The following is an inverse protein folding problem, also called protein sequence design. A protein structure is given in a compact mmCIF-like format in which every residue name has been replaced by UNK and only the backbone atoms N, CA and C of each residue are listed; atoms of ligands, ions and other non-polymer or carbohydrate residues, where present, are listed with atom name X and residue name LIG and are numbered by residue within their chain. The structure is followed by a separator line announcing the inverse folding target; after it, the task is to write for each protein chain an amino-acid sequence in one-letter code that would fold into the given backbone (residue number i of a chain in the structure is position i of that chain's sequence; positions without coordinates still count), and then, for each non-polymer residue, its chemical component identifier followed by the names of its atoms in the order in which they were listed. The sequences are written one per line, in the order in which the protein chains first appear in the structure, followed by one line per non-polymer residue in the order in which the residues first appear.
data_IF_925817242988
#
_entry.id   IF_925817242988
#
_cell.length_a   1.000
_cell.length_b   1.000
_cell.length_c   1.000
_cell.angle_alpha   90.00
_cell.angle_beta   90.00
_cell.angle_gamma   90.00
#
_symmetry.space_group_name_H-M   'P 1'
#
loop_
_entity.id
_entity.type
_entity.pdbx_description
1 polymer ?
#
# COMPACT_ATOMS: atom_id res chain seq x y z
N UNK A 1 12.63 17.51 26.65
CA UNK A 1 11.76 18.48 27.82
C UNK A 1 10.39 18.13 28.60
N UNK A 2 10.49 17.35 29.67
CA UNK A 2 9.28 17.45 29.90
C UNK A 2 8.43 18.41 30.38
N UNK A 3 7.25 18.73 29.40
CA UNK A 3 6.26 20.45 29.61
C UNK A 3 5.85 19.96 30.88
N UNK A 4 5.78 20.67 31.77
CA UNK A 4 5.51 20.52 33.16
C UNK A 4 3.84 21.05 32.83
N UNK A 5 2.64 20.22 33.26
CA UNK A 5 1.15 20.07 33.41
C UNK A 5 0.85 21.64 34.31
N UNK A 6 1.12 22.65 34.55
CA UNK A 6 1.21 23.98 35.54
C UNK A 6 -0.17 23.63 35.41
N UNK A 7 -1.25 24.00 36.28
CA UNK A 7 -2.48 25.01 36.96
C UNK A 7 -3.40 23.96 37.17
N UNK A 8 -3.42 22.60 36.61
CA UNK A 8 -4.66 21.71 37.14
C UNK A 8 -4.86 21.08 38.22
N UNK A 9 -5.64 21.22 39.43
CA UNK A 9 -5.57 20.82 40.59
C UNK A 9 -6.58 19.39 40.61
N UNK A 10 -5.82 18.08 41.26
CA UNK A 10 -6.71 17.24 41.10
C UNK A 10 -7.14 16.88 42.29
N UNK A 11 -8.30 16.03 43.12
CA UNK A 11 -8.25 15.42 44.02
C UNK A 11 -8.64 14.37 44.07
N UNK A 12 -7.37 13.86 44.74
CA UNK A 12 -6.79 12.20 45.00
C UNK A 12 -7.24 12.17 46.39
N UNK A 13 -8.18 10.99 46.30
CA UNK A 13 -8.02 10.49 48.04
C UNK A 13 -9.12 11.66 49.17
N UNK A 14 -9.56 12.80 48.40
CA UNK A 14 -10.43 14.43 49.41
C UNK A 14 -9.18 15.52 49.28
N UNK A 15 -7.98 15.16 49.14
CA UNK A 15 -7.45 16.07 48.89
C UNK A 15 -7.28 16.57 47.87
N UNK A 16 -7.03 18.22 47.52
CA UNK A 16 -6.66 19.19 46.10
C UNK A 16 -5.34 19.45 46.08
N UNK A 17 -4.52 18.50 45.17
CA UNK A 17 -3.29 19.01 45.15
C UNK A 17 -3.07 19.24 43.75
N UNK A 18 -1.85 20.32 43.52
CA UNK A 18 -1.67 20.64 41.99
C UNK A 18 -0.73 19.11 41.06
N UNK A 19 -1.84 18.93 40.11
CA UNK A 19 -1.31 17.67 39.17
C UNK A 19 0.30 17.16 39.45
N UNK A 20 0.70 17.99 39.12
CA UNK A 20 2.79 17.99 39.22
C UNK A 20 3.47 17.48 40.51
N UNK A 21 2.64 17.64 41.44
CA UNK A 21 2.62 17.25 43.28
C UNK A 21 2.24 15.85 43.30
N UNK A 22 0.83 15.93 42.91
CA UNK A 22 0.56 14.72 42.68
C UNK A 22 1.49 13.33 41.68
N UNK A 23 2.14 13.66 40.59
CA UNK A 23 2.80 13.22 39.96
C UNK A 23 4.04 12.77 40.16
N UNK A 24 4.73 13.97 41.32
CA UNK A 24 5.90 13.79 41.52
C UNK A 24 6.57 12.13 42.06
N UNK A 25 6.29 11.76 42.82
CA UNK A 25 6.33 10.64 43.50
C UNK A 25 6.17 9.48 42.30
N UNK A 26 5.51 9.40 41.70
CA UNK A 26 5.14 8.17 40.57
C UNK A 26 6.38 8.71 39.61
N UNK A 27 6.13 9.78 39.04
CA UNK A 27 7.37 10.15 38.04
C UNK A 27 9.13 9.70 38.37
N UNK A 28 9.58 10.15 39.52
CA UNK A 28 10.85 9.59 40.45
C UNK A 28 10.82 8.39 40.54
N UNK A 29 9.84 7.50 40.64
CA UNK A 29 9.71 5.91 40.42
C UNK A 29 9.81 5.24 39.37
N UNK A 30 9.77 5.70 38.04
CA UNK A 30 9.85 5.86 36.48
C UNK A 30 10.76 5.91 36.54
N UNK A 31 11.28 7.21 36.94
CA UNK A 31 12.86 7.23 36.63
C UNK A 31 13.90 6.09 37.08
N UNK A 32 13.85 6.18 38.11
CA UNK A 32 14.98 5.31 39.20
C UNK A 32 14.93 3.72 38.14
N UNK A 33 13.31 3.25 37.78
CA UNK A 33 13.14 1.77 37.49
C UNK A 33 14.16 2.14 35.91
N UNK A 34 13.81 3.15 35.52
CA UNK A 34 14.45 2.71 33.76
C UNK A 34 15.61 3.15 33.98
N UNK A 35 16.53 3.96 34.81
CA UNK A 35 17.80 3.53 35.11
C UNK A 35 18.54 2.60 35.69
N UNK A 36 17.75 1.82 36.49
CA UNK A 36 17.96 0.53 36.97
C UNK A 36 17.65 -0.30 35.22
N UNK A 37 16.99 -0.42 35.00
CA UNK A 37 16.74 -1.22 33.80
C UNK A 37 17.82 -0.85 32.39
N UNK A 38 18.31 0.34 32.38
CA UNK A 38 18.97 0.01 31.60
C UNK A 38 20.69 -0.04 31.96
N UNK A 39 20.68 -0.39 33.33
CA UNK A 39 22.25 -0.99 33.63
C UNK A 39 22.45 -2.13 33.17
N UNK A 40 20.90 -3.00 33.68
CA UNK A 40 20.57 -4.45 33.39
C UNK A 40 20.75 -4.71 32.40
N UNK A 41 20.24 -3.56 31.38
CA UNK A 41 20.35 -3.94 29.58
C UNK A 41 21.58 -3.92 29.31
N UNK A 42 22.43 -2.92 29.76
CA UNK A 42 24.17 -3.23 29.10
C UNK A 42 25.01 -4.81 29.69
N UNK A 43 24.54 -5.02 30.89
CA UNK A 43 25.29 -6.35 31.26
C UNK A 43 24.66 -6.91 30.90
N UNK A 44 23.10 -7.69 30.34
CA UNK A 44 23.16 -8.20 29.63
C UNK A 44 23.43 -8.58 28.20
N UNK A 45 23.74 -7.38 27.53
CA UNK A 45 24.60 -7.42 26.22
C UNK A 45 25.74 -8.14 26.13
N UNK A 46 26.41 -8.23 27.71
CA UNK A 46 27.39 -8.75 27.56
C UNK A 46 28.23 -10.37 28.08
N UNK A 47 26.52 -10.85 28.83
CA UNK A 47 26.14 -11.81 28.83
C UNK A 47 24.10 -12.13 28.69
N UNK A 48 24.05 -12.57 27.52
CA UNK A 48 22.83 -12.49 27.46
C UNK A 48 22.06 -13.55 27.86
N UNK A 49 22.29 -14.68 28.79
CA UNK A 49 21.61 -15.84 29.23
C UNK A 49 21.85 -15.83 30.18
N UNK A 50 22.45 -14.84 31.02
CA UNK A 50 22.36 -14.41 32.47
C UNK A 50 20.72 -14.45 32.87
N UNK A 51 20.41 -15.61 33.66
CA UNK A 51 19.20 -15.72 33.92
C UNK A 51 18.96 -14.93 35.45
N UNK A 52 20.15 -14.39 36.12
CA UNK A 52 19.80 -13.38 37.51
C UNK A 52 19.49 -12.34 36.90
N UNK A 53 20.37 -11.56 36.01
CA UNK A 53 19.85 -10.35 35.00
C UNK A 53 18.97 -10.48 34.71
N UNK A 54 18.36 -11.37 34.11
CA UNK A 54 17.03 -11.92 33.62
C UNK A 54 15.69 -11.45 34.04
N UNK A 55 16.21 -12.36 35.27
CA UNK A 55 15.08 -12.02 36.62
C UNK A 55 14.53 -10.93 37.02
N UNK A 56 16.27 -10.07 37.03
CA UNK A 56 16.22 -8.87 37.43
C UNK A 56 15.45 -7.57 36.50
N UNK A 57 15.71 -8.10 35.11
CA UNK A 57 15.07 -7.13 34.07
C UNK A 57 13.60 -7.41 33.99
N UNK A 58 13.03 -8.60 34.69
CA UNK A 58 11.45 -8.76 34.67
C UNK A 58 11.16 -8.46 35.95
N UNK A 59 11.71 -8.35 37.20
CA UNK A 59 11.04 -7.44 38.05
C UNK A 59 11.27 -6.04 37.82
N UNK A 60 11.79 -5.45 37.37
CA UNK A 60 12.38 -3.67 36.95
C UNK A 60 11.24 -3.37 35.97
N UNK A 61 11.06 -4.28 34.81
CA UNK A 61 9.74 -3.77 33.66
C UNK A 61 8.42 -4.09 34.76
N UNK A 62 8.39 -5.46 35.31
CA UNK A 62 6.96 -5.29 36.37
C UNK A 62 6.73 -4.15 37.45
N UNK A 63 7.95 -3.54 37.89
CA UNK A 63 7.60 -2.38 38.82
C UNK A 63 7.29 -0.90 37.85
N UNK A 64 8.02 -0.83 36.92
CA UNK A 64 7.91 0.34 35.67
C UNK A 64 6.22 0.02 35.18
N UNK A 65 5.84 -1.20 34.99
CA UNK A 65 4.78 -1.08 34.11
C UNK A 65 3.33 -0.91 35.79
N UNK A 66 3.49 -1.07 36.85
CA UNK A 66 3.27 -0.60 37.87
C UNK A 66 2.87 0.86 37.76
N UNK A 67 3.94 1.31 38.13
CA UNK A 67 4.13 2.90 38.84
C UNK A 67 3.79 3.56 37.04
N UNK A 68 3.79 3.11 36.03
CA UNK A 68 2.99 3.86 34.57
C UNK A 68 1.70 3.96 34.89
N UNK A 69 1.27 2.47 35.28
CA UNK A 69 -0.42 2.71 35.10
C UNK A 69 -0.91 3.39 36.30
N UNK A 70 -0.29 3.66 37.20
CA UNK A 70 -0.77 4.43 37.85
C UNK A 70 -0.60 6.08 38.00
N UNK A 71 0.42 6.26 37.35
CA UNK A 71 0.71 7.59 36.16
C UNK A 71 -0.69 7.57 35.68
N UNK A 72 -1.04 6.64 35.04
CA UNK A 72 -2.46 6.89 33.83
C UNK A 72 -3.31 7.13 34.62
N UNK A 73 -3.25 6.33 35.49
CA UNK A 73 -5.02 6.55 36.33
C UNK A 73 -5.04 7.91 37.60
N UNK A 74 -3.96 8.59 37.62
CA UNK A 74 -3.68 9.91 38.05
C UNK A 74 -4.12 10.77 37.01
N UNK A 75 -3.45 10.44 36.00
CA UNK A 75 -4.09 11.36 34.82
C UNK A 75 -5.15 11.66 34.02
N UNK A 76 -5.60 10.22 34.17
CA UNK A 76 -7.20 10.16 33.54
C UNK A 76 -8.07 10.56 35.01
N UNK A 77 -7.56 10.87 35.86
CA UNK A 77 -8.93 11.84 36.85
C UNK A 77 -9.02 12.47 36.57
N UNK A 78 -7.76 13.60 36.25
CA UNK A 78 -6.96 14.83 36.22
C UNK A 78 -7.61 15.14 35.05
N UNK A 79 -7.80 14.64 33.59
CA UNK A 79 -8.80 14.86 32.37
C UNK A 79 -9.84 15.23 32.95
N UNK A 80 -10.81 13.98 33.67
CA UNK A 80 -12.40 14.10 33.88
C UNK A 80 -12.28 15.63 34.29
N UNK A 81 -11.73 16.17 35.66
CA UNK A 81 -11.46 17.36 36.17
C UNK A 81 -11.21 18.32 35.17
N UNK A 82 -10.17 18.23 34.27
CA UNK A 82 -9.73 19.17 33.40
C UNK A 82 -11.07 19.55 31.93
N UNK A 83 -11.36 18.69 31.81
CA UNK A 83 -13.31 18.93 31.04
C UNK A 83 -14.30 19.88 31.08
N UNK A 84 -14.43 19.63 33.12
CA UNK A 84 -15.44 20.35 33.52
C UNK A 84 -14.88 22.10 33.83
N UNK A 85 -13.75 22.31 34.25
CA UNK A 85 -12.48 23.57 34.51
C UNK A 85 -12.76 23.96 33.00
N UNK A 86 -12.41 23.52 32.06
CA UNK A 86 -12.14 23.75 30.21
C UNK A 86 -14.09 24.39 30.75
N UNK A 87 -14.70 23.70 30.06
CA UNK A 87 -16.23 24.30 30.31
C UNK A 87 -16.49 25.51 31.00
N UNK A 88 -15.76 25.53 32.32
CA UNK A 88 -15.92 26.73 32.85
C UNK A 88 -14.93 27.96 32.93
N UNK A 89 -14.00 27.67 31.95
CA UNK A 89 -13.49 28.44 31.35
C UNK A 89 -12.08 28.81 32.69
N UNK A 90 -12.03 27.90 33.61
CA UNK A 90 -10.62 27.99 34.71
C UNK A 90 -8.94 27.31 34.09
N UNK A 91 -9.25 27.04 33.39
CA UNK A 91 -8.18 26.16 32.34
C UNK A 91 -8.22 26.34 30.68
N UNK A 92 -6.98 26.86 30.03
CA UNK A 92 -7.02 26.91 28.38
C UNK A 92 -7.16 25.87 27.91
N UNK A 93 -7.38 25.90 26.67
CA UNK A 93 -7.53 24.87 25.66
C UNK A 93 -6.10 24.28 25.92
N UNK A 94 -5.24 24.76 25.61
CA UNK A 94 -3.44 24.84 25.56
C UNK A 94 -3.12 24.10 26.73
N UNK A 95 -3.53 23.74 28.15
CA UNK A 95 -3.37 23.27 29.38
C UNK A 95 -4.35 21.65 29.12
N UNK A 96 -5.49 21.66 28.33
CA UNK A 96 -6.02 20.83 28.22
C UNK A 96 -5.56 19.89 27.24
N UNK A 97 -4.74 20.27 25.82
CA UNK A 97 -4.63 19.79 24.96
C UNK A 97 -2.61 19.18 25.72
N UNK A 98 -2.23 20.03 26.62
CA UNK A 98 -1.06 18.66 27.04
C UNK A 98 -1.32 18.19 28.18
N UNK A 99 -2.57 18.15 28.83
CA UNK A 99 -2.67 16.58 29.59
C UNK A 99 -3.09 15.67 29.02
N UNK A 100 -3.80 16.07 27.38
CA UNK A 100 -4.17 14.54 26.79
C UNK A 100 -2.88 14.24 25.99
N UNK A 101 -1.73 14.88 25.56
CA UNK A 101 -0.77 14.46 24.77
C UNK A 101 0.36 13.79 26.17
N UNK A 102 0.12 14.23 27.51
CA UNK A 102 0.96 13.20 28.51
C UNK A 102 0.23 11.84 29.07
N UNK A 103 -1.14 11.88 28.58
CA UNK A 103 -1.88 11.25 28.93
C UNK A 103 -1.40 9.53 27.26
N UNK A 104 -1.82 9.91 26.39
CA UNK A 104 -1.04 9.33 25.47
C UNK A 104 0.20 9.16 25.29
N UNK A 105 0.93 9.63 25.42
CA UNK A 105 2.70 9.61 25.75
C UNK A 105 2.46 8.57 26.80
N UNK A 106 1.87 8.64 28.17
CA UNK A 106 1.96 7.69 28.95
C UNK A 106 1.17 6.09 29.00
N UNK A 107 0.08 6.04 27.70
CA UNK A 107 -0.37 4.90 27.49
C UNK A 107 0.76 4.23 26.52
N UNK A 108 1.23 4.67 25.29
CA UNK A 108 2.58 4.61 24.57
C UNK A 108 3.67 3.79 25.16
N UNK A 109 3.71 4.58 26.72
CA UNK A 109 5.21 3.80 27.42
C UNK A 109 4.81 2.81 27.89
N UNK A 110 3.55 2.43 28.40
CA UNK A 110 3.18 1.39 29.34
C UNK A 110 2.97 -0.02 28.47
N UNK A 111 2.57 -0.03 27.16
CA UNK A 111 2.39 -0.62 25.68
C UNK A 111 3.76 -1.23 25.60
N UNK A 112 5.09 -0.19 25.13
CA UNK A 112 5.85 -0.43 25.47
C UNK A 112 6.77 -1.58 26.51
N UNK A 113 6.37 -0.82 27.55
CA UNK A 113 6.87 -1.69 29.00
C UNK A 113 5.90 -3.38 28.90
N UNK A 114 5.25 -3.10 28.93
CA UNK A 114 4.24 -4.60 28.92
C UNK A 114 4.28 -5.69 27.39
N UNK A 115 5.38 -4.99 25.98
CA UNK A 115 5.73 -5.95 24.99
C UNK A 115 7.43 -6.42 25.70
N UNK A 116 7.86 -5.60 26.54
CA UNK A 116 9.26 -5.81 26.32
C UNK A 116 9.34 -6.83 27.80
N UNK A 117 8.07 -6.78 28.68
CA UNK A 117 7.83 -7.90 29.40
C UNK A 117 7.41 -8.99 28.95
N UNK A 118 6.73 -9.08 28.16
CA UNK A 118 6.23 -10.29 27.21
C UNK A 118 7.49 -10.96 26.63
N UNK A 119 8.54 -10.47 25.94
CA UNK A 119 9.44 -10.61 25.15
C UNK A 119 10.74 -11.17 26.49
N UNK A 120 11.11 -10.62 27.24
CA UNK A 120 12.00 -10.96 28.59
C UNK A 120 11.49 -12.53 28.91
N UNK A 121 10.06 -12.86 29.15
CA UNK A 121 9.50 -14.01 29.66
C UNK A 121 9.67 -15.11 28.71
N UNK A 122 9.97 -14.68 27.27
CA UNK A 122 9.96 -15.90 26.18
C UNK A 122 11.39 -16.46 26.16
N UNK A 123 12.63 -15.42 26.77
CA UNK A 123 13.28 -15.63 26.93
C UNK A 123 14.06 -16.49 27.93
N UNK A 124 13.16 -16.12 28.83
CA UNK A 124 13.67 -17.21 30.14
C UNK A 124 12.78 -18.47 29.88
N UNK A 125 11.87 -18.43 29.26
CA UNK A 125 11.40 -19.85 29.24
C UNK A 125 12.20 -20.86 28.29
N UNK A 126 12.47 -20.20 27.20
CA UNK A 126 13.80 -20.75 26.12
C UNK A 126 15.31 -21.33 27.40
N UNK A 127 15.50 -20.74 28.45
CA UNK A 127 16.40 -21.11 28.79
C UNK A 127 15.80 -22.41 29.95
N UNK A 128 15.27 -23.07 30.23
CA UNK A 128 14.40 -23.75 30.57
C UNK A 128 14.64 -24.42 32.23
N UNK A 129 14.95 -23.73 33.40
CA UNK A 129 14.79 -24.14 34.70
C UNK A 129 14.30 -23.32 35.70
N UNK A 130 13.62 -21.89 35.18
CA UNK A 130 13.35 -20.49 35.87
C UNK A 130 11.75 -20.34 35.20
N UNK A 131 11.07 -21.37 35.24
CA UNK A 131 9.80 -21.47 34.84
C UNK A 131 8.88 -21.31 36.25
N UNK A 132 8.76 -21.64 36.93
CA UNK A 132 7.91 -22.06 37.99
C UNK A 132 7.92 -20.69 38.97
N UNK A 133 9.50 -19.69 38.87
CA UNK A 133 9.09 -18.35 39.73
C UNK A 133 8.24 -17.31 38.64
N UNK A 134 8.48 -17.91 37.48
CA UNK A 134 8.09 -16.71 36.39
C UNK A 134 6.41 -16.74 36.23
N UNK A 135 5.82 -18.09 36.37
CA UNK A 135 4.71 -18.05 36.19
C UNK A 135 3.87 -17.04 37.19
N UNK A 136 4.29 -17.13 38.51
CA UNK A 136 3.83 -16.22 39.42
C UNK A 136 3.97 -14.68 39.52
N UNK A 137 5.18 -14.26 38.82
CA UNK A 137 5.32 -12.75 38.38
C UNK A 137 4.11 -12.39 36.94
N UNK A 138 4.10 -13.76 35.98
CA UNK A 138 3.19 -13.40 34.58
C UNK A 138 1.19 -13.24 35.63
N UNK A 139 0.90 -13.78 36.27
CA UNK A 139 0.23 -13.92 36.74
C UNK A 139 -0.29 -12.67 37.80
N UNK A 140 0.31 -12.18 38.07
CA UNK A 140 0.18 -10.86 39.19
C UNK A 140 0.09 -9.52 37.98
N UNK A 141 1.10 -9.50 36.80
CA UNK A 141 0.76 -8.44 36.03
C UNK A 141 -0.77 -8.74 34.92
N UNK A 142 -1.35 -9.79 34.55
CA UNK A 142 -2.28 -10.31 34.17
C UNK A 142 -3.46 -9.90 35.33
N UNK A 143 -3.77 -10.56 36.41
CA UNK A 143 -4.65 -9.67 37.37
C UNK A 143 -4.53 -7.93 37.77
N UNK A 144 -3.23 -7.26 37.42
CA UNK A 144 -3.47 -5.90 37.66
C UNK A 144 -4.02 -5.24 36.40
N UNK A 145 -4.18 -5.67 35.41
CA UNK A 145 -4.76 -5.75 34.04
C UNK A 145 -6.62 -5.55 33.97
N UNK A 146 -6.69 -6.55 34.74
CA UNK A 146 -8.32 -6.84 34.81
C UNK A 146 -8.92 -5.81 35.54
N UNK A 147 -8.44 -5.40 36.79
CA UNK A 147 -9.66 -4.70 37.74
C UNK A 147 -9.79 -3.20 37.06
N UNK A 148 -9.00 -2.95 36.29
CA UNK A 148 -8.83 -1.39 35.96
C UNK A 148 -10.00 -1.17 34.48
N UNK A 149 -10.54 -2.41 33.34
CA UNK A 149 -11.71 -2.27 32.44
C UNK A 149 -12.86 -1.47 32.32
N UNK A 150 -13.56 -0.75 33.71
CA UNK A 150 -14.81 -0.42 33.57
C UNK A 150 -14.75 1.31 33.59
N UNK A 151 -13.82 1.82 33.05
CA UNK A 151 -13.75 3.47 33.12
C UNK A 151 -13.18 3.83 31.79
N UNK A 152 -13.09 2.83 30.97
CA UNK A 152 -11.97 3.52 29.97
C UNK A 152 -12.62 3.34 28.38
N UNK A 153 -14.21 3.16 27.68
CA UNK A 153 -14.41 2.42 27.03
C UNK A 153 -14.93 3.51 26.07
N UNK A 154 -15.10 4.78 26.16
CA UNK A 154 -15.16 6.11 25.31
C UNK A 154 -14.01 6.90 24.89
N UNK A 155 -12.97 6.81 25.55
CA UNK A 155 -11.44 7.28 25.47
C UNK A 155 -10.24 6.57 24.96
N UNK A 156 -10.76 5.20 25.18
CA UNK A 156 -9.40 3.92 24.37
C UNK A 156 -10.04 3.91 23.44
N UNK A 157 -11.17 3.98 22.72
CA UNK A 157 -11.42 3.01 21.58
C UNK A 157 -10.74 4.57 20.44
N UNK A 158 -10.46 5.84 20.78
CA UNK A 158 -9.74 7.16 19.74
C UNK A 158 -8.32 6.84 20.11
N UNK A 159 -7.59 6.27 21.47
CA UNK A 159 -6.02 6.22 21.38
C UNK A 159 -5.58 5.02 21.15
N UNK A 160 -6.59 4.08 21.12
CA UNK A 160 -6.06 2.39 20.86
C UNK A 160 -6.24 2.36 18.74
N UNK A 161 -6.99 3.11 18.41
CA UNK A 161 -6.98 2.95 16.77
C UNK A 161 -5.83 3.85 16.87
N UNK A 162 -5.47 5.10 17.06
CA UNK A 162 -4.24 5.70 16.88
C UNK A 162 -2.62 5.51 17.21
N UNK A 163 -2.58 4.50 17.99
CA UNK A 163 -1.70 3.61 18.49
C UNK A 163 -1.31 2.45 17.32
N UNK A 164 -2.53 1.49 17.19
CA UNK A 164 -2.83 0.88 16.17
C UNK A 164 -2.46 1.15 14.38
N UNK A 165 -2.54 1.95 14.32
CA UNK A 165 -2.73 3.12 12.95
C UNK A 165 -1.35 3.34 13.22
N UNK A 166 -0.55 3.88 13.65
CA UNK A 166 0.82 4.41 13.34
C UNK A 166 1.75 2.82 13.73
N UNK A 167 1.93 2.03 14.37
CA UNK A 167 2.23 0.78 15.08
C UNK A 167 2.21 -0.43 13.45
N UNK A 168 1.04 -0.29 12.89
CA UNK A 168 0.58 -1.02 11.08
C UNK A 168 1.38 -0.16 10.34
N UNK A 169 1.89 1.41 10.58
CA UNK A 169 2.27 2.11 9.45
C UNK A 169 4.15 1.77 9.53
N UNK A 170 4.33 1.73 10.77
CA UNK A 170 5.94 1.46 10.81
C UNK A 170 6.53 -0.10 10.92
N UNK A 171 5.35 -1.04 11.17
CA UNK A 171 5.26 -2.41 10.40
C UNK A 171 5.66 -2.32 9.01
N UNK A 172 4.84 -1.86 8.55
CA UNK A 172 4.71 -1.35 6.70
C UNK A 172 6.21 -0.74 6.60
N UNK A 173 6.37 0.25 7.10
CA UNK A 173 7.72 1.27 6.10
C UNK A 173 8.57 0.40 6.57
N UNK A 174 9.24 -0.72 7.51
CA UNK A 174 10.03 -1.33 8.09
C UNK A 174 10.07 -2.49 7.02
N UNK A 175 9.34 -3.24 6.39
CA UNK A 175 9.20 -3.91 5.41
C UNK A 175 9.74 -3.37 4.05
N UNK A 176 9.25 -2.02 3.77
CA UNK A 176 9.81 -1.19 2.65
C UNK A 176 10.82 -1.00 2.84
N UNK A 177 11.69 -0.69 4.07
CA UNK A 177 12.89 -0.81 4.12
C UNK A 177 14.12 -1.60 4.13
N UNK A 178 13.28 -3.04 4.51
CA UNK A 178 13.83 -4.15 4.27
C UNK A 178 14.09 -4.54 3.07
N UNK A 179 13.05 -4.52 2.12
CA UNK A 179 12.87 -5.00 0.80
C UNK A 179 13.61 -3.92 -0.25
N UNK A 180 13.51 -2.67 0.00
CA UNK A 180 14.14 -1.57 -1.31
C UNK A 180 15.61 -1.35 -0.93
N UNK A 181 16.18 -1.65 0.68
CA UNK A 181 17.02 -1.45 1.12
C UNK A 181 17.79 -0.01 1.29
N UNK A 182 16.54 1.20 1.40
CA UNK A 182 16.44 2.48 2.06
C UNK A 182 16.81 2.65 3.29
N UNK A 183 17.49 3.46 3.94
CA UNK A 183 17.74 3.75 5.16
C UNK A 183 18.21 5.55 5.09
N UNK A 184 17.87 5.69 6.17
CA UNK A 184 18.39 7.35 6.35
C UNK A 184 17.60 8.04 5.86
N UNK A 185 17.63 8.97 5.23
CA UNK A 185 17.16 9.97 4.53
C UNK A 185 15.85 9.87 3.64
N UNK A 186 16.50 8.53 3.13
CA UNK A 186 15.72 8.11 1.84
C UNK A 186 14.32 7.25 2.54
N UNK A 187 14.55 6.23 3.49
CA UNK A 187 13.22 6.18 4.18
C UNK A 187 12.44 6.97 4.78
N UNK A 188 12.64 8.32 5.44
CA UNK A 188 12.20 9.42 5.28
C UNK A 188 11.19 9.86 4.70
N UNK A 189 11.93 10.31 2.94
CA UNK A 189 11.39 10.67 1.75
C UNK A 189 10.09 9.83 1.97
N UNK A 190 10.28 8.39 1.96
CA UNK A 190 9.12 7.27 1.17
C UNK A 190 8.19 7.74 2.52
N UNK A 191 8.60 7.48 4.03
CA UNK A 191 7.42 7.41 5.03
C UNK A 191 6.90 9.02 4.65
N UNK A 192 7.34 10.02 4.57
CA UNK A 192 6.66 11.41 4.40
C UNK A 192 5.89 11.24 3.65
N UNK A 193 5.84 10.72 1.76
CA UNK A 193 4.81 10.44 0.71
C UNK A 193 3.95 9.32 1.27
N UNK A 194 4.36 8.48 1.98
CA UNK A 194 3.39 7.50 2.11
C UNK A 194 2.26 8.08 3.03
N UNK A 195 2.80 9.14 4.18
CA UNK A 195 1.51 10.32 5.10
C UNK A 195 0.65 11.06 3.83
N UNK A 196 1.53 11.66 3.15
CA UNK A 196 0.81 12.62 2.04
C UNK A 196 -0.01 11.82 1.10
N UNK A 197 0.30 10.76 0.75
CA UNK A 197 -0.95 9.83 -0.36
C UNK A 197 -2.22 9.75 1.20
N UNK A 198 -1.85 9.07 2.24
CA UNK A 198 -2.65 8.53 3.11
C UNK A 198 -3.77 10.21 3.47
N UNK A 199 -3.07 11.60 3.35
CA UNK A 199 -3.81 12.25 3.53
C UNK A 199 -4.97 12.95 1.89
N UNK A 200 -4.37 12.65 0.98
CA UNK A 200 -4.83 12.92 -0.30
C UNK A 200 -5.76 12.34 -0.96
N UNK A 201 -5.50 10.54 -0.47
CA UNK A 201 -6.64 9.95 -1.22
C UNK A 201 -7.40 9.30 -0.73
N UNK A 202 -8.59 8.29 -0.59
CA UNK A 202 -9.19 7.35 0.30
C UNK A 202 -8.41 6.31 0.73
N UNK A 203 -7.36 5.73 0.50
CA UNK A 203 -6.13 5.10 1.26
C UNK A 203 -6.07 5.28 2.43
N UNK A 204 -5.05 4.63 3.69
CA UNK A 204 -4.69 5.26 4.47
C UNK A 204 -3.26 5.52 4.46
N UNK A 205 -2.22 5.83 5.39
CA UNK A 205 -0.44 5.96 5.37
C UNK A 205 0.06 4.58 5.35
N UNK A 206 -0.44 3.79 5.88
CA UNK A 206 -0.13 1.89 6.00
C UNK A 206 -0.63 1.16 4.44
N UNK A 207 -1.49 1.55 3.84
CA UNK A 207 -2.00 0.84 2.78
C UNK A 207 -1.08 1.71 1.66
N UNK A 208 -0.73 2.99 1.78
CA UNK A 208 0.33 3.50 0.81
C UNK A 208 2.11 3.00 0.59
N UNK A 209 2.24 2.64 2.70
CA UNK A 209 3.34 2.00 2.68
C UNK A 209 3.59 0.15 2.20
N UNK A 210 1.85 -0.08 1.90
CA UNK A 210 2.41 -1.35 1.59
C UNK A 210 1.96 -1.65 0.04
N UNK A 211 1.90 -0.42 -1.05
CA UNK A 211 2.17 -0.18 -2.30
C UNK A 211 3.49 -0.08 -2.22
N UNK A 212 3.98 0.98 -1.63
CA UNK A 212 5.61 0.97 -2.08
C UNK A 212 6.25 -0.52 -1.55
N UNK A 213 5.89 -1.56 -0.77
CA UNK A 213 6.73 -2.61 -0.45
C UNK A 213 6.27 -3.58 -1.58
N UNK A 214 5.45 -3.63 -2.83
CA UNK A 214 5.46 -4.37 -4.04
C UNK A 214 5.79 -3.60 -4.81
N UNK A 215 6.21 -2.36 -4.85
CA UNK A 215 7.09 -1.93 -5.75
C UNK A 215 8.53 -2.27 -5.58
N UNK A 216 9.02 -1.99 -4.30
CA UNK A 216 10.21 -2.61 -3.88
C UNK A 216 10.48 -3.53 -3.92
N UNK A 217 9.18 -4.60 -4.28
CA UNK A 217 9.23 -6.12 -4.56
C UNK A 217 9.88 -6.03 -6.40
N UNK A 218 9.38 -5.50 -6.76
CA UNK A 218 9.41 -5.60 -8.53
C UNK A 218 10.73 -4.67 -8.41
N UNK A 219 11.28 -4.43 -7.70
CA UNK A 219 13.03 -3.61 -7.96
C UNK A 219 12.96 -2.31 -7.75
N UNK A 220 12.10 -1.47 -7.40
CA UNK A 220 12.05 -0.37 -7.25
C UNK A 220 12.53 0.39 -6.45
N UNK A 221 13.53 1.31 -6.77
CA UNK A 221 14.31 2.28 -5.89
C UNK A 221 13.74 3.67 -5.15
N UNK A 222 14.37 4.03 -4.05
CA UNK A 222 13.15 5.33 -3.37
C UNK A 222 13.10 6.44 -4.51
N UNK A 223 13.23 6.44 -5.19
CA UNK A 223 13.61 7.86 -6.62
C UNK A 223 12.04 7.39 -7.28
N UNK A 224 12.30 5.35 -7.73
CA UNK A 224 11.15 5.25 -8.49
C UNK A 224 9.98 4.88 -7.99
N UNK A 225 10.22 4.79 -6.97
CA UNK A 225 8.53 4.75 -5.74
C UNK A 225 7.71 6.04 -5.34
N UNK A 226 9.19 7.37 -5.32
CA UNK A 226 8.43 8.18 -4.71
C UNK A 226 7.66 9.01 -6.10
N UNK A 227 8.42 8.67 -7.40
CA UNK A 227 7.73 9.32 -8.78
C UNK A 227 6.52 8.93 -9.08
N UNK A 228 6.29 7.36 -9.10
CA UNK A 228 5.25 5.95 -9.52
C UNK A 228 3.76 5.91 -8.11
N UNK A 229 4.06 6.33 -7.47
CA UNK A 229 2.70 5.93 -6.12
C UNK A 229 1.79 6.33 -6.64
N UNK A 230 1.91 7.66 -6.69
CA UNK A 230 0.63 8.74 -7.31
C UNK A 230 -0.16 7.80 -7.91
N UNK A 231 0.48 7.63 -9.31
CA UNK A 231 -0.02 6.88 -10.76
C UNK A 231 -1.24 5.44 -10.03
N UNK A 232 -0.27 4.54 -9.10
CA UNK A 232 -0.44 3.58 -9.16
C UNK A 232 -1.90 3.59 -7.80
N UNK A 233 -1.86 4.52 -6.83
CA UNK A 233 -2.75 5.05 -5.80
C UNK A 233 -4.14 5.74 -6.52
N UNK A 234 -4.02 6.35 -7.57
CA UNK A 234 -5.09 6.86 -8.22
C UNK A 234 -5.62 6.09 -9.12
N UNK A 235 -5.12 4.92 -9.84
CA UNK A 235 -5.61 3.64 -10.01
C UNK A 235 -6.28 2.98 -9.32
N UNK A 236 -6.26 2.93 -8.53
CA UNK A 236 -6.63 1.42 -7.50
C UNK A 236 -7.47 2.47 -6.71
N UNK A 237 -7.43 3.71 -6.73
CA UNK A 237 -8.69 4.44 -6.10
C UNK A 237 -9.70 4.49 -7.70
N UNK A 238 -9.68 5.04 -8.50
CA UNK A 238 -10.32 4.98 -9.65
C UNK A 238 -11.20 3.55 -10.31
N UNK A 239 -10.35 2.63 -10.04
CA UNK A 239 -11.22 0.97 -10.24
C UNK A 239 -11.92 0.51 -9.33
N UNK A 240 -11.45 0.87 -7.90
CA UNK A 240 -12.23 0.02 -6.46
C UNK A 240 -11.22 -1.42 -6.38
N UNK A 241 -9.90 -1.31 -7.18
CA UNK A 241 -9.17 -2.46 -7.13
C UNK A 241 -8.02 -2.38 -5.55
N UNK A 242 -7.54 -3.47 -5.37
CA UNK A 242 -6.55 -2.98 -4.23
C UNK A 242 -5.29 -2.75 -4.41
N UNK A 243 -4.50 -2.64 -3.69
CA UNK A 243 -3.38 -1.24 -4.17
C UNK A 243 -2.48 -2.58 -4.49
N UNK A 244 -2.06 -3.82 -3.63
CA UNK A 244 -1.63 -4.79 -4.20
C UNK A 244 -1.64 -5.41 -5.77
N UNK A 245 -2.34 -5.96 -5.75
CA UNK A 245 -2.62 -5.56 -7.50
C UNK A 245 -2.67 -5.21 -8.51
N UNK A 246 -2.96 -3.74 -8.41
CA UNK A 246 -2.56 -2.30 -8.86
C UNK A 246 -1.29 -2.32 -9.02
N UNK A 247 -0.44 -2.41 -7.89
CA UNK A 247 1.06 -1.87 -8.19
C UNK A 247 1.12 -2.91 -9.12
N UNK A 248 1.29 -4.35 -9.01
CA UNK A 248 1.76 -5.45 -9.70
C UNK A 248 1.36 -5.33 -11.05
N UNK A 249 0.29 -4.90 -11.24
CA UNK A 249 -0.32 -4.39 -13.12
C UNK A 249 0.83 -3.53 -13.52
N UNK A 250 0.66 -2.59 -12.67
CA UNK A 250 1.48 -1.17 -13.22
C UNK A 250 3.55 -1.75 -13.66
N UNK A 251 3.99 -2.33 -12.21
CA UNK A 251 4.99 -2.88 -12.22
C UNK A 251 5.62 -3.72 -13.35
N UNK A 252 4.42 -4.68 -13.17
CA UNK A 252 4.48 -5.77 -14.39
C UNK A 252 4.80 -5.02 -16.07
N UNK A 253 3.86 -4.48 -16.07
CA UNK A 253 3.66 -3.96 -17.47
C UNK A 253 4.68 -2.81 -17.87
N UNK A 254 4.93 -1.67 -16.93
CA UNK A 254 6.09 -1.13 -17.26
C UNK A 254 7.34 -1.99 -17.33
N UNK A 255 7.56 -2.68 -16.75
CA UNK A 255 9.26 -3.46 -17.00
C UNK A 255 9.27 -4.02 -18.47
N UNK A 256 7.66 -4.70 -19.09
CA UNK A 256 7.20 -5.27 -19.63
C UNK A 256 7.47 -4.63 -21.07
N UNK A 257 7.34 -3.53 -20.67
CA UNK A 257 7.59 -1.97 -22.33
C UNK A 257 8.57 -1.43 -22.31
N UNK A 258 9.66 -1.57 -20.86
CA UNK A 258 10.80 -1.10 -20.84
C UNK A 258 10.39 0.43 -20.81
N UNK A 259 9.67 0.58 -20.15
CA UNK A 259 9.05 2.33 -19.28
C UNK A 259 9.62 2.09 -17.97
N UNK A 260 9.58 3.50 -17.28
CA UNK A 260 10.42 3.95 -16.16
C UNK A 260 9.19 3.94 -15.17
N UNK A 261 9.61 4.37 -14.21
CA UNK A 261 8.73 4.38 -13.01
C UNK A 261 7.95 6.10 -12.95
N UNK A 262 8.17 6.98 -13.82
CA UNK A 262 8.21 8.19 -13.84
C UNK A 262 7.17 8.24 -15.04
N UNK A 263 6.36 6.88 -16.18
CA UNK A 263 5.42 6.78 -16.72
C UNK A 263 4.48 5.43 -16.37
N UNK A 264 4.17 5.66 -14.84
CA UNK A 264 3.25 5.32 -14.15
C UNK A 264 1.96 5.70 -13.89
N UNK A 265 2.28 6.73 -13.88
CA UNK A 265 0.82 8.21 -13.87
C UNK A 265 0.70 7.77 -15.35
N UNK A 266 1.15 7.95 -16.73
CA UNK A 266 0.21 7.76 -18.10
C UNK A 266 -0.13 6.49 -18.19
N UNK A 267 0.60 5.32 -17.92
CA UNK A 267 0.41 4.25 -17.66
C UNK A 267 -1.51 3.79 -17.04
N UNK A 268 -1.38 4.66 -15.92
CA UNK A 268 -2.77 4.60 -14.99
C UNK A 268 -3.30 4.92 -15.79
N UNK A 269 -3.89 6.36 -16.27
CA UNK A 269 -4.20 6.68 -16.78
C UNK A 269 -4.78 6.30 -18.33
N UNK A 270 -3.64 5.46 -18.74
CA UNK A 270 -4.35 4.53 -20.22
C UNK A 270 -5.17 3.69 -20.16
N UNK A 271 -5.18 2.56 -18.55
CA UNK A 271 -5.74 1.70 -18.27
C UNK A 271 -7.16 2.18 -17.59
N UNK A 272 -7.37 3.20 -16.74
CA UNK A 272 -8.48 4.25 -16.77
C UNK A 272 -9.37 3.99 -17.48
N UNK A 273 -8.79 4.87 -18.66
CA UNK A 273 -9.19 5.24 -20.18
C UNK A 273 -9.45 3.95 -21.22
N UNK A 274 -9.23 2.87 -21.33
CA UNK A 274 -9.50 1.95 -21.74
C UNK A 274 -10.83 1.10 -21.02
N UNK A 275 -10.39 0.92 -19.37
CA UNK A 275 -11.80 0.25 -18.58
C UNK A 275 -12.89 1.30 -18.44
N UNK A 276 -12.55 2.09 -18.52
CA UNK A 276 -13.97 3.14 -18.27
C UNK A 276 -14.81 3.11 -20.09
N UNK A 277 -14.16 3.01 -20.89
CA UNK A 277 -14.80 2.92 -22.39
C UNK A 277 -14.59 1.51 -23.44
N UNK A 278 -14.27 0.64 -22.33
CA UNK A 278 -14.81 -0.75 -22.72
C UNK A 278 -14.82 -1.68 -21.49
N UNK A 279 -15.83 -2.32 -22.40
CA UNK A 279 -16.35 -3.98 -21.44
C UNK A 279 -15.57 -4.44 -20.98
N UNK A 280 -14.72 -3.85 -19.75
CA UNK A 280 -13.78 -4.76 -19.20
C UNK A 280 -13.09 -4.08 -17.75
N UNK A 281 -12.43 -4.08 -16.80
CA UNK A 281 -11.99 -3.82 -15.78
C UNK A 281 -10.30 -3.57 -15.79
N UNK A 282 -10.24 -2.74 -14.54
CA UNK A 282 -8.15 -2.77 -14.73
C UNK A 282 -7.92 -3.88 -14.48
N UNK A 283 -8.19 -4.90 -14.03
CA UNK A 283 -7.85 -6.28 -13.02
C UNK A 283 -7.87 -6.68 -14.54
N UNK A 284 -8.68 -6.85 -15.29
CA UNK A 284 -8.99 -7.92 -16.77
C UNK A 284 -7.78 -7.65 -17.74
N UNK A 285 -7.54 -5.99 -17.86
CA UNK A 285 -6.76 -5.94 -18.88
C UNK A 285 -5.15 -5.96 -18.40
N UNK A 286 -5.46 -5.49 -16.97
CA UNK A 286 -3.53 -6.32 -16.45
C UNK A 286 -3.14 -7.79 -16.32
N UNK A 287 -4.47 -8.31 -16.30
CA UNK A 287 -4.13 -9.84 -16.64
C UNK A 287 -3.73 -9.97 -18.21
N UNK A 288 -4.51 -9.44 -18.93
CA UNK A 288 -4.02 -9.54 -20.33
C UNK A 288 -2.52 -8.98 -21.08
N UNK A 289 -2.16 -7.84 -20.16
CA UNK A 289 -1.06 -7.22 -20.51
C UNK A 289 0.29 -8.38 -19.78
N UNK A 290 0.12 -9.20 -18.68
CA UNK A 290 1.01 -10.29 -18.48
C UNK A 290 1.48 -11.13 -19.64
N UNK A 291 0.32 -11.66 -20.36
CA UNK A 291 0.85 -11.86 -21.76
C UNK A 291 1.40 -11.79 -22.59
N UNK A 292 0.74 -10.23 -23.00
CA UNK A 292 1.23 -9.80 -24.17
C UNK A 292 2.25 -8.54 -24.46
N UNK A 293 2.46 -7.68 -23.04
CA UNK A 293 3.09 -6.86 -22.81
C UNK A 293 4.81 -6.92 -23.19
N UNK A 294 5.19 -8.47 -22.86
CA UNK A 294 6.37 -8.33 -22.86
C UNK A 294 6.91 -8.82 -24.64
N UNK A 295 6.20 -9.09 -25.31
CA UNK A 295 6.11 -9.17 -26.60
C UNK A 295 5.79 -7.51 -27.51
N UNK A 296 4.67 -7.19 -26.86
CA UNK A 296 4.53 -5.70 -26.90
C UNK A 296 5.80 -4.63 -27.63
N UNK A 297 6.69 -5.31 -26.03
CA UNK A 297 7.99 -4.11 -25.20
C UNK A 297 8.73 -4.49 -26.64
N UNK A 298 9.06 -5.91 -27.06
CA UNK A 298 10.18 -6.57 -27.66
C UNK A 298 9.75 -6.20 -29.04
N UNK A 299 8.57 -5.99 -29.48
CA UNK A 299 8.23 -5.14 -30.90
C UNK A 299 8.65 -3.64 -30.77
N UNK A 300 7.90 -3.20 -29.75
CA UNK A 300 8.45 -1.59 -29.82
C UNK A 300 6.29 -1.24 -29.71
N UNK A 301 5.57 -1.74 -29.96
CA UNK A 301 4.35 -1.31 -29.56
C UNK A 301 4.29 -0.70 -28.45
N UNK A 302 3.44 0.21 -28.10
CA UNK A 302 2.88 1.05 -27.36
C UNK A 302 1.91 0.65 -26.43
N UNK A 303 1.94 1.02 -25.34
CA UNK A 303 0.78 0.63 -24.21
C UNK A 303 -0.75 0.78 -24.36
N UNK A 304 -0.82 2.07 -25.40
CA UNK A 304 -1.59 2.35 -25.51
C UNK A 304 -2.32 1.68 -26.66
N UNK A 305 -1.77 1.74 -27.97
CA UNK A 305 -2.19 0.99 -28.75
C UNK A 305 -3.17 -0.71 -28.35
N UNK A 306 -1.87 -1.33 -27.37
CA UNK A 306 -2.05 -2.71 -27.13
C UNK A 306 -3.21 -2.45 -26.01
N UNK A 307 -3.23 -1.23 -25.24
CA UNK A 307 -4.57 -0.80 -24.08
C UNK A 307 -6.17 -0.79 -25.34
N UNK A 308 -5.77 0.07 -26.69
CA UNK A 308 -7.05 0.07 -27.54
C UNK A 308 -7.12 -1.49 -27.81
N UNK A 309 -6.58 -1.79 -28.20
CA UNK A 309 -6.59 -3.60 -29.16
C UNK A 309 -7.34 -4.43 -28.15
N UNK A 310 -6.79 -4.49 -26.77
CA UNK A 310 -7.42 -5.34 -25.82
C UNK A 310 -8.50 -4.78 -25.56
N UNK A 311 -9.21 -3.22 -25.81
CA UNK A 311 -10.61 -2.97 -24.93
C UNK A 311 -11.78 -3.27 -26.01
N UNK A 312 -11.16 -3.03 -27.53
CA UNK A 312 -11.88 -3.68 -28.76
C UNK A 312 -12.12 -5.11 -28.63
N UNK A 313 -11.05 -6.14 -28.21
CA UNK A 313 -11.51 -7.58 -27.95
C UNK A 313 -12.38 -7.45 -26.60
N UNK A 314 -12.57 -6.84 -25.97
CA UNK A 314 -13.66 -7.27 -24.24
C UNK A 314 -14.70 -6.70 -24.98
N UNK A 315 -15.14 -6.25 -25.60
CA UNK A 315 -16.13 -5.51 -26.22
C UNK A 315 -17.07 -6.72 -26.77
N UNK A 316 -16.15 -7.41 -27.76
CA UNK A 316 -16.40 -8.93 -28.13
C UNK A 316 -16.70 -9.92 -27.31
N UNK A 317 -16.23 -9.55 -26.08
CA UNK A 317 -16.48 -10.45 -24.89
C UNK A 317 -15.21 -11.11 -24.85
N UNK A 318 -13.72 -10.93 -25.03
CA UNK A 318 -12.64 -11.57 -24.95
C UNK A 318 -12.01 -10.60 -23.91
N UNK A 319 -11.65 -11.44 -22.81
CA UNK A 319 -10.72 -10.50 -21.93
C UNK A 319 -10.41 -11.25 -21.25
N UNK A 320 -9.36 -10.90 -20.41
CA UNK A 320 -8.08 -11.01 -19.26
C UNK A 320 -7.15 -11.77 -20.07
N UNK A 321 -6.93 -13.29 -19.41
CA UNK A 321 -6.02 -14.47 -20.26
C UNK A 321 -6.49 -15.05 -21.88
N UNK A 322 -7.18 -14.88 -21.89
CA UNK A 322 -7.96 -15.15 -23.34
C UNK A 322 -7.49 -14.00 -24.25
N UNK A 323 -7.84 -12.99 -23.84
CA UNK A 323 -7.60 -11.89 -24.80
C UNK A 323 -5.83 -11.15 -24.93
N UNK A 324 -5.40 -11.98 -23.55
CA UNK A 324 -3.56 -11.48 -23.61
C UNK A 324 -3.47 -12.62 -24.31
N UNK A 325 -3.79 -14.02 -24.32
CA UNK A 325 -2.88 -14.96 -25.18
C UNK A 325 -3.44 -14.88 -26.68
N UNK A 326 -4.43 -14.24 -27.30
CA UNK A 326 -4.62 -14.16 -28.63
C UNK A 326 -3.65 -12.75 -28.97
N UNK A 327 -3.73 -11.66 -28.10
CA UNK A 327 -3.20 -10.62 -28.43
C UNK A 327 -1.53 -11.16 -28.47
N UNK A 328 -0.89 -11.80 -27.63
CA UNK A 328 0.41 -12.14 -27.89
C UNK A 328 0.89 -12.54 -29.20
N UNK A 329 -0.19 -14.01 -29.73
CA UNK A 329 -0.21 -14.58 -31.03
C UNK A 329 -0.11 -13.49 -32.06
N UNK A 330 -1.13 -12.80 -31.98
CA UNK A 330 -1.25 -11.72 -32.95
C UNK A 330 0.05 -10.49 -33.45
N UNK A 331 0.31 -10.31 -32.21
CA UNK A 331 1.61 -9.79 -32.25
C UNK A 331 2.60 -10.17 -33.11
N UNK A 332 2.84 -11.76 -32.80
CA UNK A 332 3.91 -12.63 -33.10
C UNK A 332 3.75 -12.60 -34.45
N UNK A 333 2.54 -12.89 -35.04
CA UNK A 333 2.28 -13.21 -36.50
C UNK A 333 2.66 -11.96 -37.13
N UNK A 334 2.17 -10.80 -36.81
CA UNK A 334 2.08 -9.07 -37.10
C UNK A 334 3.34 -8.60 -37.69
N UNK A 335 4.51 -9.16 -36.82
CA UNK A 335 6.11 -9.44 -36.89
C UNK A 335 7.01 -9.76 -37.68
N UNK A 336 5.99 -10.86 -38.95
CA UNK A 336 6.45 -11.31 -40.03
C UNK A 336 5.85 -10.55 -41.21
N UNK A 337 5.96 -11.44 -41.97
CA UNK A 337 5.21 -10.70 -43.16
C UNK A 337 4.16 -11.27 -43.09
N UNK A 338 2.59 -10.50 -43.54
CA UNK A 338 1.62 -10.60 -43.49
C UNK A 338 1.12 -10.19 -45.04
N UNK A 339 0.20 -11.22 -45.54
CA UNK A 339 -0.12 -11.30 -46.71
C UNK A 339 -1.65 -11.74 -46.66
N UNK A 340 -2.73 -11.25 -47.38
CA UNK A 340 -4.17 -11.40 -47.49
C UNK A 340 -4.02 -11.49 -49.00
N UNK A 341 -5.20 -12.82 -49.36
CA UNK A 341 -5.75 -13.84 -50.35
C UNK A 341 -7.10 -13.39 -50.39
N UNK A 342 -7.34 -13.09 -51.67
CA UNK A 342 -9.19 -12.69 -52.16
C UNK A 342 -9.05 -13.03 -53.35
N UNK A 343 -10.50 -13.27 -54.00
CA UNK A 343 -10.66 -13.25 -54.72
C UNK A 343 -10.98 -11.70 -55.33
N UNK A 344 -11.21 -11.44 -54.88
CA UNK A 344 -11.64 -9.50 -55.01
C UNK A 344 -10.18 -8.62 -55.73
N UNK A 345 -9.16 -9.01 -55.01
CA UNK A 345 -8.13 -8.08 -55.10
C UNK A 345 -6.56 -8.60 -55.38
N UNK A 346 -6.87 -10.26 -55.30
CA UNK A 346 -5.31 -10.78 -55.56
C UNK A 346 -5.07 -11.86 -54.16
N UNK A 347 -3.86 -11.34 -54.51
CA UNK A 347 -2.41 -10.40 -53.39
C UNK A 347 -2.61 -9.43 -52.68
N UNK A 348 -2.74 -9.47 -51.61
CA UNK A 348 -2.43 -7.51 -50.39
C UNK A 348 -1.12 -8.37 -49.16
N UNK A 349 -0.32 -7.01 -49.98
CA UNK A 349 0.43 -7.60 -48.75
C UNK A 349 0.42 -5.78 -47.71
N UNK A 350 0.40 -6.31 -46.49
CA UNK A 350 0.10 -5.77 -45.46
C UNK A 350 2.08 -4.96 -45.00
N UNK A 351 2.08 -3.45 -44.86
CA UNK A 351 3.77 -3.13 -44.75
C UNK A 351 3.61 -3.29 -43.10
N UNK A 352 4.03 -3.93 -42.33
CA UNK A 352 4.39 -4.07 -40.54
C UNK A 352 4.94 -3.41 -40.12
N UNK A 353 6.29 -2.64 -41.18
CA UNK A 353 7.78 -1.83 -40.68
C UNK A 353 7.66 -0.85 -41.24
N UNK A 354 8.74 0.50 -40.75
CA UNK A 354 8.80 1.59 -41.21
C UNK A 354 9.75 1.34 -42.36
N UNK A 355 10.54 2.81 -42.87
CA UNK A 355 11.69 2.72 -43.85
C UNK A 355 12.71 2.08 -42.50
N UNK A 356 12.76 2.55 -41.73
CA UNK A 356 14.28 2.31 -40.54
C UNK A 356 14.36 0.54 -39.97
N UNK A 357 13.12 -0.12 -40.70
CA UNK A 357 13.36 -1.73 -39.67
C UNK A 357 12.58 -1.56 -38.33
N UNK A 358 12.08 -0.68 -38.03
CA UNK A 358 10.94 -0.49 -36.56
C UNK A 358 9.76 -0.77 -36.83
N UNK A 359 8.73 -1.48 -36.00
CA UNK A 359 7.43 -1.73 -36.02
C UNK A 359 6.66 -0.36 -36.52
N UNK A 360 6.23 -0.35 -37.22
CA UNK A 360 5.16 0.78 -37.83
C UNK A 360 3.72 0.50 -36.33
N UNK A 361 2.87 1.67 -36.05
CA UNK A 361 1.93 1.77 -34.57
C UNK A 361 1.40 0.19 -34.59
N UNK A 362 0.66 -0.76 -33.92
CA UNK A 362 -0.33 -1.18 -34.15
C UNK A 362 -1.55 -1.45 -34.41
N UNK A 363 -1.84 -0.24 -34.05
CA UNK A 363 -3.65 0.94 -34.52
C UNK A 363 -3.27 0.77 -36.09
N UNK A 364 -2.22 1.27 -36.67
CA UNK A 364 -2.05 1.62 -38.02
C UNK A 364 -2.16 0.28 -38.84
N UNK A 365 -1.09 -0.98 -38.26
CA UNK A 365 -1.33 -2.14 -38.83
C UNK A 365 -2.44 -2.81 -38.78
N UNK A 366 -3.48 -2.88 -37.85
CA UNK A 366 -4.91 -3.56 -37.63
C UNK A 366 -5.85 -2.42 -38.33
N UNK A 367 -5.80 -1.24 -39.11
CA UNK A 367 -6.26 -0.91 -39.53
C UNK A 367 -6.28 -1.20 -41.36
N UNK A 368 -4.71 -0.90 -41.63
CA UNK A 368 -4.83 -1.86 -43.17
C UNK A 368 -4.88 -3.48 -43.22
N UNK A 369 -4.91 -3.81 -42.40
CA UNK A 369 -5.83 -5.42 -42.12
C UNK A 369 -7.11 -5.14 -42.53
N UNK A 370 -7.98 -4.19 -41.49
CA UNK A 370 -9.30 -3.48 -42.11
C UNK A 370 -9.95 -3.84 -43.10
N UNK A 371 -9.28 -2.60 -43.71
CA UNK A 371 -9.02 -2.17 -44.96
C UNK A 371 -8.85 -4.02 -45.91
N UNK A 372 -7.95 -4.51 -46.19
CA UNK A 372 -8.31 -5.89 -46.85
C UNK A 372 -9.27 -6.54 -46.40
N UNK A 373 -9.85 -6.74 -44.95
CA UNK A 373 -10.82 -7.75 -44.58
C UNK A 373 -11.79 -6.90 -45.06
N UNK A 374 -12.28 -5.93 -45.07
CA UNK A 374 -13.51 -5.83 -45.91
C UNK A 374 -14.06 -5.97 -47.41
N UNK A 375 -12.88 -5.97 -48.04
CA UNK A 375 -13.42 -6.21 -49.21
C UNK A 375 -13.31 -8.15 -49.58
N UNK A 376 -12.78 -8.82 -48.15
CA UNK A 376 -13.13 -10.20 -48.22
C UNK A 376 -14.76 -10.84 -47.95
N UNK A 377 -14.91 -11.86 -48.48
CA UNK A 377 -16.05 -12.95 -48.28
C UNK A 377 -16.09 -13.35 -46.74
N UNK A 378 -16.60 -13.84 -45.91
CA UNK A 378 -17.01 -13.97 -45.17
C UNK A 378 -16.34 -15.60 -44.76
N UNK A 379 -16.54 -16.43 -45.55
CA UNK A 379 -15.19 -17.44 -45.71
C UNK A 379 -13.97 -17.11 -45.84
N UNK A 380 -13.50 -16.03 -46.95
CA UNK A 380 -12.05 -15.74 -47.09
C UNK A 380 -11.36 -15.06 -45.87
N UNK A 381 -12.10 -14.29 -45.09
CA UNK A 381 -11.90 -14.08 -43.54
C UNK A 381 -11.55 -14.91 -42.39
N UNK A 382 -12.28 -15.85 -42.46
CA UNK A 382 -12.33 -17.02 -41.94
C UNK A 382 -10.85 -17.85 -41.93
N UNK A 383 -10.41 -17.98 -43.16
CA UNK A 383 -9.32 -18.87 -43.80
C UNK A 383 -7.85 -17.63 -43.49
N UNK A 384 -8.02 -16.54 -44.17
CA UNK A 384 -6.78 -15.67 -43.79
C UNK A 384 -6.96 -15.49 -42.03
N UNK A 385 -8.04 -15.12 -41.34
CA UNK A 385 -7.16 -15.23 -39.65
C UNK A 385 -6.44 -16.48 -39.43
N UNK A 386 -7.33 -17.94 -39.45
CA UNK A 386 -6.89 -18.53 -39.18
C UNK A 386 -5.32 -18.83 -39.57
N UNK A 387 -5.37 -18.41 -40.95
CA UNK A 387 -3.53 -18.71 -41.62
C UNK A 387 -2.82 -18.27 -40.82
N UNK A 388 -2.84 -16.58 -40.43
CA UNK A 388 -2.08 -15.40 -40.13
C UNK A 388 -2.10 -15.82 -38.34
N UNK A 389 -3.11 -16.27 -37.77
CA UNK A 389 -2.80 -16.08 -36.10
C UNK A 389 -2.96 -17.32 -35.92
N UNK A 390 -3.46 -18.71 -36.38
CA UNK A 390 -3.89 -19.94 -35.99
C UNK A 390 -5.18 -19.63 -35.93
N UNK A 391 -5.42 -20.89 -34.96
CA UNK A 391 -7.48 -21.51 -34.52
C UNK A 391 -7.49 -20.80 -33.11
N UNK A 392 -5.98 -20.56 -32.09
CA UNK A 392 -6.15 -20.45 -30.51
C UNK A 392 -6.72 -18.59 -30.73
N UNK A 393 -5.95 -17.68 -31.69
CA UNK A 393 -5.73 -16.13 -31.69
C UNK A 393 -7.09 -15.85 -32.79
N UNK A 394 -7.61 -16.82 -33.89
CA UNK A 394 -8.03 -16.71 -34.67
C UNK A 394 -9.83 -15.53 -34.29
N UNK A 395 -10.68 -16.08 -32.89
CA UNK A 395 -11.57 -15.39 -32.46
C UNK A 395 -11.41 -13.80 -32.24
N UNK A 396 -9.55 -13.80 -31.38
CA UNK A 396 -9.42 -12.11 -31.45
C UNK A 396 -8.88 -11.04 -32.32
N UNK A 397 -8.63 -12.07 -33.14
CA UNK A 397 -8.24 -11.59 -34.52
C UNK A 397 -9.51 -10.72 -35.05
N UNK A 398 -10.25 -11.94 -35.60
CA UNK A 398 -11.80 -11.13 -36.04
C UNK A 398 -12.59 -10.14 -34.92
N UNK A 399 -12.18 -10.55 -33.77
CA UNK A 399 -12.76 -9.54 -33.21
C UNK A 399 -12.47 -7.67 -32.92
N UNK A 400 -10.73 -7.95 -33.40
CA UNK A 400 -10.09 -6.49 -34.13
C UNK A 400 -10.82 -6.25 -35.33
N UNK A 401 -10.63 -6.83 -36.46
CA UNK A 401 -11.13 -6.90 -37.79
C UNK A 401 -12.66 -6.34 -38.05
N UNK A 402 -13.26 -7.08 -36.97
CA UNK A 402 -15.14 -6.92 -37.20
C UNK A 402 -15.25 -5.42 -36.25
N UNK A 403 -14.09 -4.71 -35.29
CA UNK A 403 -14.87 -3.95 -34.72
C UNK A 403 -15.51 -2.54 -34.92
N UNK A 404 -16.29 -2.15 -34.08
CA UNK A 404 -17.56 -1.01 -35.66
C UNK A 404 -16.69 0.18 -35.18
N UNK A 405 -16.26 1.27 -36.04
CA UNK A 405 -15.47 2.72 -36.32
C UNK A 405 -15.85 3.49 -35.28
N UNK A 406 -17.37 3.51 -34.47
CA UNK A 406 -17.70 3.87 -33.63
C UNK A 406 -16.92 3.50 -32.22
N UNK A 407 -17.05 2.37 -32.08
CA UNK A 407 -15.75 1.77 -30.97
C UNK A 407 -14.58 2.13 -30.85
N UNK A 408 -13.90 1.85 -32.15
CA UNK A 408 -12.54 2.18 -32.70
C UNK A 408 -12.08 4.06 -32.04
N UNK A 409 -12.72 4.68 -32.72
CA UNK A 409 -12.94 6.19 -32.44
C UNK A 409 -13.19 6.43 -31.10
N UNK A 410 -14.40 5.79 -30.27
CA UNK A 410 -14.72 6.37 -29.33
C UNK A 410 -13.29 5.62 -28.22
N UNK A 411 -12.36 4.63 -28.10
CA UNK A 411 -11.78 4.03 -27.32
C UNK A 411 -10.24 4.58 -27.83
N UNK A 412 -9.54 4.79 -29.20
CA UNK A 412 -8.70 5.06 -29.43
C UNK A 412 -8.67 6.71 -29.03
N UNK A 413 -10.01 7.99 -29.08
CA UNK A 413 -9.93 8.51 -28.58
C UNK A 413 -10.01 9.20 -27.29
N UNK A 414 -10.20 7.94 -26.39
CA UNK A 414 -10.56 8.12 -24.61
C UNK A 414 -8.91 8.04 -24.56
N UNK A 415 -8.13 6.91 -24.67
CA UNK A 415 -7.00 6.89 -24.50
C UNK A 415 -5.93 7.91 -25.25
N UNK A 416 -5.69 8.41 -26.52
CA UNK A 416 -5.76 9.41 -26.85
C UNK A 416 -5.47 11.07 -25.64
N UNK A 417 -6.42 11.18 -25.48
CA UNK A 417 -6.81 12.08 -24.39
C UNK A 417 -6.67 11.59 -22.45
N UNK A 418 -5.87 10.33 -22.35
CA UNK A 418 -6.33 9.95 -21.11
C UNK A 418 -5.59 10.81 -19.96
N UNK A 419 -4.84 11.75 -20.46
CA UNK A 419 -3.65 12.78 -18.61
C UNK A 419 -4.96 13.14 -18.16
N UNK A 420 -4.63 12.98 -16.30
CA UNK A 420 -5.46 12.70 -15.32
C UNK A 420 -6.54 12.35 -15.47
N UNK A 421 -7.09 11.15 -16.43
CA UNK A 421 -7.98 10.30 -16.48
C UNK A 421 -8.24 9.50 -15.04
N UNK A 422 -7.08 8.78 -14.31
CA UNK A 422 -7.27 7.87 -13.53
C UNK A 422 -7.39 8.89 -11.94
N UNK A 423 -6.66 10.05 -11.94
CA UNK A 423 -7.37 11.40 -10.97
C UNK A 423 -8.44 11.65 -10.71
N UNK A 424 -9.42 12.09 -11.97
CA UNK A 424 -10.23 12.55 -12.35
C UNK A 424 -11.09 11.72 -11.55
N UNK A 425 -11.10 9.90 -11.36
CA UNK A 425 -12.00 9.11 -11.63
C UNK A 425 -11.35 8.92 -9.91
N UNK A 426 -10.90 9.21 -9.99
CA UNK A 426 -10.35 8.53 -8.04
C UNK A 426 -10.77 9.88 -7.35
N UNK A 427 -10.96 11.21 -7.69
CA UNK A 427 -11.68 11.85 -7.16
C UNK A 427 -13.22 11.83 -7.11
N UNK A 428 -13.96 11.15 -7.90
CA UNK A 428 -15.35 10.78 -8.01
C UNK A 428 -16.00 9.68 -7.45
N UNK A 429 -14.85 8.75 -6.55
CA UNK A 429 -15.19 7.95 -6.01
C UNK A 429 -15.17 7.85 -4.74
#
# INVERSE_FOLDING_TARGET
MANRIKGITVKIGGDTTKLSKALEGVNKNIKNTQLQLKDVEKLLKLDPKNTELLSQKQKLLADSISATKDKLATLKTAAEQANTALANGDISQQQYDALQREIVETENELKRLEAEAKNANSELAKIGEAGQVLQNAGDKISSAGEKLLPVTAGVTALGTAAVKTASDFDSAMSKVAAVSGATGDDLQKLRDKAREMGSKTKFSASEAAEAMNYMAMAGWKTNDMLSGIDGIMNLAAASGEDLATTSDIVTDALTAFGLTAQDSGHFADVLAAASSNANTNVSMLGESFKYCAPIAGALGFSCEDTAEALGLMANAGIKSTQSGTSMRSIMTALSGEVKFCSESFGEMEIATTNSDGSMRSLSDILADCRVAFDQMSESEKASAAQSLVGKNAMSGFLALMNAAPADIDKLSGAIANCDGTSLSMAETM
#
